data_IF_388658035046
#
_entry.id   IF_388658035046
#
_cell.length_a   1.000
_cell.length_b   1.000
_cell.length_c   1.000
_cell.angle_alpha   90.00
_cell.angle_beta   90.00
_cell.angle_gamma   90.00
#
_symmetry.space_group_name_H-M   'P 1'
#
loop_
_entity.id
_entity.type
_entity.pdbx_description
1 polymer ?
#
# COMPACT_ATOMS: atom_id res chain seq x y z
N UNK A 1 39.69 -51.99 17.75
CA UNK A 1 38.76 -50.84 17.99
C UNK A 1 38.22 -50.55 16.63
N UNK A 2 38.00 -50.93 15.93
CA UNK A 2 37.53 -50.22 14.30
C UNK A 2 35.81 -49.68 14.56
N UNK A 3 34.76 -50.16 15.50
CA UNK A 3 33.64 -49.69 15.56
C UNK A 3 33.04 -48.59 15.73
N UNK A 4 34.00 -48.02 16.36
CA UNK A 4 34.13 -46.91 17.17
C UNK A 4 34.03 -45.60 16.32
N UNK A 5 35.24 -46.10 15.14
CA UNK A 5 35.49 -44.69 13.99
C UNK A 5 34.57 -44.69 12.84
N UNK A 6 33.75 -45.92 12.38
CA UNK A 6 32.72 -45.56 11.81
C UNK A 6 31.32 -45.42 12.59
N UNK A 7 30.86 -44.83 13.78
CA UNK A 7 30.14 -44.18 14.24
C UNK A 7 30.20 -42.68 14.29
N UNK A 8 31.58 -42.53 14.39
CA UNK A 8 32.07 -40.92 14.81
C UNK A 8 31.68 -39.95 12.85
N UNK A 9 32.46 -40.98 12.14
CA UNK A 9 32.05 -40.29 10.38
C UNK A 9 30.96 -40.44 10.15
N UNK A 10 30.06 -41.31 10.39
CA UNK A 10 28.64 -41.39 10.45
C UNK A 10 27.91 -40.04 10.67
N UNK A 11 28.15 -39.85 12.18
CA UNK A 11 27.50 -38.66 13.23
C UNK A 11 28.20 -37.08 12.27
N UNK A 12 29.70 -37.36 12.20
CA UNK A 12 29.93 -36.02 11.47
C UNK A 12 29.80 -35.93 10.36
N UNK A 13 29.35 -36.76 9.16
CA UNK A 13 28.25 -36.51 8.01
C UNK A 13 26.98 -36.39 7.84
N UNK A 14 26.65 -36.47 9.55
CA UNK A 14 25.15 -36.29 9.53
C UNK A 14 24.82 -35.11 10.06
N UNK A 15 26.09 -34.09 10.89
CA UNK A 15 26.09 -32.82 11.19
C UNK A 15 26.73 -32.38 9.66
N UNK A 16 26.74 -32.93 8.80
CA UNK A 16 27.71 -31.95 7.77
C UNK A 16 26.20 -31.72 6.63
N UNK A 17 25.81 -32.65 6.78
CA UNK A 17 24.15 -32.75 6.01
C UNK A 17 22.70 -31.87 6.67
N UNK A 18 22.96 -31.72 8.04
CA UNK A 18 22.22 -30.55 8.57
C UNK A 18 22.77 -29.28 9.01
N UNK A 19 24.17 -28.88 8.78
CA UNK A 19 24.83 -27.62 8.25
C UNK A 19 23.83 -26.89 7.11
N UNK A 20 24.19 -28.13 6.42
CA UNK A 20 23.70 -27.55 4.72
C UNK A 20 21.93 -27.63 4.72
N UNK A 21 21.56 -28.01 5.49
CA UNK A 21 19.80 -27.08 5.70
C UNK A 21 20.32 -25.60 5.94
N UNK A 22 20.59 -24.94 5.25
CA UNK A 22 20.41 -23.34 4.85
C UNK A 22 19.28 -23.46 5.99
N UNK A 23 19.30 -22.19 6.30
CA UNK A 23 17.87 -22.06 7.17
C UNK A 23 17.89 -21.02 5.92
N UNK A 24 16.79 -21.14 5.11
CA UNK A 24 15.96 -20.26 4.25
C UNK A 24 15.09 -19.87 4.89
N UNK A 25 15.83 -18.26 5.48
CA UNK A 25 15.07 -17.53 6.23
C UNK A 25 13.45 -17.31 5.38
N UNK A 26 12.37 -17.76 5.17
CA UNK A 26 11.04 -17.42 4.61
C UNK A 26 10.54 -16.25 5.46
N UNK A 27 10.66 -15.22 4.12
CA UNK A 27 10.22 -13.68 4.36
C UNK A 27 8.72 -13.91 3.61
N UNK A 28 7.79 -13.11 4.58
CA UNK A 28 6.20 -12.20 4.35
C UNK A 28 6.61 -12.28 2.41
N UNK A 29 5.57 -12.75 2.17
CA UNK A 29 5.27 -11.95 1.03
C UNK A 29 4.60 -10.64 1.20
N UNK A 30 5.45 -9.47 0.12
CA UNK A 30 5.72 -8.58 -0.29
C UNK A 30 4.43 -7.86 -1.41
N UNK A 31 3.02 -7.12 -0.94
CA UNK A 31 2.67 -6.71 -2.44
C UNK A 31 2.44 -4.92 -2.62
N UNK A 32 2.82 -5.02 -3.49
CA UNK A 32 3.56 -3.70 -4.18
C UNK A 32 2.30 -2.83 -4.98
N UNK A 33 1.44 -1.95 -4.45
CA UNK A 33 0.34 -0.82 -4.59
C UNK A 33 0.89 0.50 -5.48
N UNK A 34 1.17 0.70 -6.72
CA UNK A 34 1.87 1.93 -7.26
C UNK A 34 1.00 3.07 -7.18
N UNK A 35 1.96 4.05 -7.56
CA UNK A 35 0.99 5.46 -7.68
C UNK A 35 0.34 5.62 -8.85
N UNK A 36 0.39 6.96 -9.56
CA UNK A 36 -0.20 7.93 -10.48
C UNK A 36 0.80 7.48 -11.41
N UNK A 37 -0.17 6.69 -12.20
CA UNK A 37 0.47 6.99 -13.90
C UNK A 37 1.75 5.91 -14.13
N UNK A 38 1.90 5.54 -12.64
CA UNK A 38 3.13 3.58 -12.98
C UNK A 38 2.16 2.70 -13.53
N UNK A 39 2.74 1.71 -13.31
CA UNK A 39 2.70 0.45 -13.56
C UNK A 39 3.61 -0.84 -13.25
N UNK A 40 3.53 -2.02 -12.94
CA UNK A 40 4.36 -3.31 -12.74
C UNK A 40 5.98 -3.00 -12.97
N UNK A 41 5.89 -2.50 -14.56
CA UNK A 41 7.45 -2.52 -15.03
C UNK A 41 8.13 -1.27 -14.52
N UNK A 42 7.40 -0.59 -13.29
CA UNK A 42 8.27 0.71 -12.88
C UNK A 42 9.02 0.31 -11.67
N UNK A 43 8.87 -0.83 -10.94
CA UNK A 43 9.21 -1.45 -9.84
C UNK A 43 10.28 -2.26 -10.23
N UNK A 44 10.68 -2.32 -11.18
CA UNK A 44 12.01 -3.23 -11.11
C UNK A 44 13.35 -2.90 -10.73
N UNK A 45 13.54 -2.38 -10.35
CA UNK A 45 14.94 -1.75 -9.24
C UNK A 45 13.88 -1.92 -8.18
N UNK A 46 13.10 -1.91 -7.52
CA UNK A 46 12.57 -2.44 -6.04
C UNK A 46 12.72 -4.06 -5.97
N UNK A 47 11.91 -4.24 -7.18
CA UNK A 47 12.11 -6.05 -7.38
C UNK A 47 13.85 -6.38 -7.18
N UNK A 48 14.75 -5.79 -7.87
CA UNK A 48 16.23 -6.37 -7.95
C UNK A 48 16.45 -5.94 -6.24
N UNK A 49 16.46 -5.04 -5.82
CA UNK A 49 17.03 -4.78 -4.57
C UNK A 49 16.02 -5.51 -3.21
N UNK A 50 15.11 -6.03 -3.52
CA UNK A 50 14.09 -7.09 -2.60
C UNK A 50 14.82 -8.36 -2.86
N UNK A 51 15.27 -8.88 -3.96
CA UNK A 51 15.90 -10.17 -4.03
C UNK A 51 16.99 -10.41 -4.00
N UNK A 52 17.64 -9.35 -3.96
CA UNK A 52 19.52 -9.39 -3.59
C UNK A 52 19.54 -9.50 -1.83
N UNK A 53 18.49 -8.88 -0.96
CA UNK A 53 18.82 -8.21 -0.14
C UNK A 53 18.05 -9.33 0.72
N UNK A 54 16.64 -9.96 0.12
CA UNK A 54 15.95 -10.91 0.90
C UNK A 54 15.67 -12.02 -0.55
N UNK A 55 16.48 -12.66 -0.94
CA UNK A 55 16.25 -14.02 -1.87
C UNK A 55 15.15 -14.40 -1.16
N UNK A 56 14.66 -15.11 -2.75
CA UNK A 56 13.21 -16.05 -2.46
C UNK A 56 11.75 -15.33 -1.51
N UNK A 57 12.21 -13.83 -1.40
CA UNK A 57 10.44 -13.60 -1.51
C UNK A 57 9.74 -12.92 -1.91
N UNK A 58 8.92 -13.95 -2.02
CA UNK A 58 7.18 -13.46 -3.08
C UNK A 58 7.09 -12.40 -3.17
N UNK A 59 7.02 -11.53 -4.09
CA UNK A 59 6.65 -9.97 -4.43
C UNK A 59 5.85 -10.43 -5.47
N UNK A 60 4.59 -9.81 -5.36
CA UNK A 60 3.50 -9.16 -6.21
C UNK A 60 3.06 -8.00 -6.62
N UNK A 61 3.49 -7.59 -7.47
CA UNK A 61 3.20 -6.17 -7.86
C UNK A 61 1.61 -6.09 -8.74
N UNK A 62 0.90 -5.34 -7.82
CA UNK A 62 -0.79 -6.11 -8.60
C UNK A 62 -0.86 -4.66 -9.79
N UNK A 63 -1.08 -5.46 -10.66
CA UNK A 63 -1.09 -4.72 -12.24
C UNK A 63 -2.94 -4.47 -12.10
N UNK A 64 -3.30 -3.45 -11.66
CA UNK A 64 -4.31 -2.68 -11.77
C UNK A 64 -5.00 -1.29 -11.39
N UNK A 65 -5.31 -0.46 -12.66
CA UNK A 65 -5.44 1.00 -12.49
C UNK A 65 -3.91 1.44 -13.08
N UNK A 66 -3.11 0.62 -14.12
CA UNK A 66 -1.95 1.18 -14.37
C UNK A 66 -2.75 2.36 -15.45
N UNK A 67 -0.91 3.62 -15.59
CA UNK A 67 -0.66 4.40 -16.32
C UNK A 67 -2.07 5.79 -16.48
N UNK A 68 -3.12 5.73 -16.93
CA UNK A 68 -3.89 6.77 -17.10
C UNK A 68 -5.37 6.29 -16.55
N UNK A 69 -5.00 4.43 -15.99
CA UNK A 69 -6.50 4.28 -15.27
C UNK A 69 -6.15 4.81 -13.84
N UNK A 70 -4.68 4.69 -13.67
CA UNK A 70 -4.68 5.45 -12.05
C UNK A 70 -5.51 6.73 -11.65
N UNK A 71 -6.13 7.18 -12.50
CA UNK A 71 -7.16 8.85 -12.65
C UNK A 71 -8.43 8.20 -11.95
N UNK A 72 -8.80 6.79 -12.69
CA UNK A 72 -9.89 6.63 -11.34
C UNK A 72 -10.15 6.73 -10.30
N UNK A 73 -11.28 7.44 -9.60
CA UNK A 73 -11.90 7.58 -8.10
C UNK A 73 -11.07 6.56 -7.45
N UNK A 74 -10.85 6.93 -6.38
CA UNK A 74 -9.94 6.29 -5.35
C UNK A 74 -10.58 5.35 -4.86
N UNK A 75 -11.73 4.95 -4.63
CA UNK A 75 -12.63 3.68 -3.95
C UNK A 75 -12.80 2.91 -4.97
N UNK A 76 -13.03 3.84 -6.02
CA UNK A 76 -13.04 2.48 -6.99
C UNK A 76 -11.41 1.52 -7.66
N UNK A 77 -10.87 2.03 -6.98
CA UNK A 77 -9.22 1.37 -6.90
C UNK A 77 -9.29 0.76 -5.93
N UNK A 78 -9.01 1.14 -3.76
CA UNK A 78 -9.37 0.34 -3.21
C UNK A 78 -10.39 -1.03 -3.36
N UNK A 79 -11.27 -0.89 -3.89
CA UNK A 79 -12.02 -2.01 -4.28
C UNK A 79 -11.79 -3.01 -5.10
N UNK A 80 -11.09 -2.35 -6.28
CA UNK A 80 -10.21 -3.55 -7.47
C UNK A 80 -8.91 -3.74 -6.79
N UNK A 81 -8.17 -2.98 -5.96
CA UNK A 81 -6.60 -3.79 -5.28
C UNK A 81 -7.47 -4.21 -4.39
N UNK A 82 -8.54 -4.46 -3.43
CA UNK A 82 -9.22 -5.68 -2.57
C UNK A 82 -8.97 -6.83 -2.97
N UNK A 83 -10.01 -6.44 -4.35
CA UNK A 83 -10.03 -8.13 -4.62
C UNK A 83 -8.98 -8.79 -4.93
N UNK A 84 -7.93 -8.01 -5.83
CA UNK A 84 -6.79 -8.71 -6.06
C UNK A 84 -6.09 -9.10 -5.02
N UNK A 85 -5.82 -8.13 -3.70
CA UNK A 85 -5.21 -8.80 -2.66
C UNK A 85 -5.74 -9.64 -1.70
N UNK A 86 -6.80 -9.40 -1.45
CA UNK A 86 -7.46 -10.76 0.14
C UNK A 86 -6.95 -11.79 -1.02
N UNK A 87 -7.15 -12.68 -2.02
CA UNK A 87 -6.57 -14.09 -1.65
C UNK A 87 -5.42 -14.05 -1.52
N UNK A 88 -4.13 -13.17 -1.96
CA UNK A 88 -3.22 -13.14 -1.37
C UNK A 88 -2.61 -13.50 -0.14
N UNK A 89 -4.04 -12.04 1.04
CA UNK A 89 -3.93 -12.30 2.37
C UNK A 89 -4.05 -13.52 2.92
N UNK A 90 -5.09 -14.77 2.11
CA UNK A 90 -5.65 -15.48 2.79
C UNK A 90 -4.98 -16.64 2.78
N UNK A 91 -3.70 -16.71 1.61
CA UNK A 91 -2.66 -17.52 1.10
C UNK A 91 -1.32 -17.57 2.28
N UNK A 92 -0.93 -16.36 2.95
CA UNK A 92 0.11 -16.10 3.63
C UNK A 92 -0.61 -16.61 5.21
N UNK A 93 0.08 -17.32 5.51
CA UNK A 93 -0.75 -17.87 7.22
C UNK A 93 0.09 -16.71 8.04
N UNK A 94 1.76 -16.41 8.17
CA UNK A 94 1.82 -15.36 8.45
C UNK A 94 2.27 -13.77 8.30
N UNK A 95 0.85 -13.93 7.82
CA UNK A 95 0.80 -12.62 7.02
C UNK A 95 1.78 -11.88 6.23
N UNK A 96 0.92 -10.96 5.18
CA UNK A 96 1.80 -10.30 4.29
C UNK A 96 2.78 -8.70 4.80
N UNK A 97 3.56 -8.37 3.55
CA UNK A 97 3.54 -6.73 3.54
C UNK A 97 3.16 -5.71 2.45
N UNK A 98 2.48 -4.56 3.10
CA UNK A 98 2.24 -4.01 1.84
C UNK A 98 3.19 -2.62 1.98
N UNK A 99 3.54 -2.35 0.42
CA UNK A 99 4.57 -1.34 -0.17
C UNK A 99 3.71 -1.07 -1.07
N UNK A 100 3.75 0.36 0.01
CA UNK A 100 2.31 1.22 -1.47
C UNK A 100 3.32 2.79 -1.80
N UNK A 101 3.11 3.07 -3.02
CA UNK A 101 4.04 4.46 -3.64
C UNK A 101 3.03 4.99 -3.89
N UNK A 102 3.72 6.54 -3.54
CA UNK A 102 2.44 7.47 -3.40
C UNK A 102 0.89 7.98 -3.24
N UNK A 103 0.24 7.99 -4.73
CA UNK A 103 -1.24 7.38 -4.38
C UNK A 103 -1.41 6.22 -3.81
N UNK A 104 -0.61 4.97 -4.18
CA UNK A 104 -1.10 3.66 -3.40
C UNK A 104 -1.16 3.70 -2.20
N UNK A 105 -0.19 4.57 -1.30
CA UNK A 105 -0.62 4.14 0.05
C UNK A 105 -1.91 4.92 0.75
N UNK A 106 -2.52 5.80 0.15
CA UNK A 106 -4.13 6.45 0.20
C UNK A 106 -4.53 5.30 -0.10
N UNK A 107 -4.42 4.04 -1.10
CA UNK A 107 -5.20 2.92 -1.46
C UNK A 107 -5.02 2.38 -0.07
N UNK A 108 -4.06 1.97 -0.20
CA UNK A 108 -3.64 0.86 0.72
C UNK A 108 -4.10 1.19 1.86
N UNK A 109 -3.73 2.53 2.55
CA UNK A 109 -4.63 2.88 3.98
C UNK A 109 -6.27 2.63 3.99
N UNK A 110 -6.68 3.26 2.89
CA UNK A 110 -8.17 2.78 2.79
C UNK A 110 -8.80 0.97 2.71
N UNK A 111 -7.98 0.39 2.23
CA UNK A 111 -8.21 -1.21 1.91
C UNK A 111 -8.01 -1.59 3.52
N UNK A 112 -7.01 -0.97 4.11
CA UNK A 112 -6.64 -1.42 5.34
C UNK A 112 -7.83 -1.18 6.53
N UNK A 113 -8.58 -0.02 6.42
CA UNK A 113 -9.90 0.69 7.62
C UNK A 113 -10.68 0.27 7.00
N UNK A 114 -10.91 -0.55 5.90
CA UNK A 114 -12.68 -0.74 5.24
C UNK A 114 -12.45 -2.56 5.21
N UNK A 115 -11.31 -3.09 5.42
CA UNK A 115 -10.95 -5.36 5.31
C UNK A 115 -10.61 -5.02 6.66
N UNK A 116 -11.48 -5.59 7.98
CA UNK A 116 -11.14 -5.56 9.03
C UNK A 116 -10.47 -6.44 9.41
N UNK A 117 -10.64 -7.96 8.45
CA UNK A 117 -9.87 -8.99 8.62
C UNK A 117 -8.47 -9.62 7.80
N UNK A 118 -7.70 -8.10 7.40
CA UNK A 118 -6.61 -8.36 6.81
C UNK A 118 -5.28 -8.70 7.43
N UNK A 119 -4.39 -9.56 7.15
CA UNK A 119 -3.53 -10.24 8.17
C UNK A 119 -2.06 -9.35 7.65
N UNK A 120 -2.43 -7.90 7.56
CA UNK A 120 -1.28 -6.77 7.04
C UNK A 120 -0.08 -6.63 8.14
N UNK A 121 0.74 -7.31 7.79
CA UNK A 121 1.84 -7.03 9.21
C UNK A 121 2.63 -5.85 9.13
N UNK A 122 3.21 -5.51 7.89
CA UNK A 122 3.67 -3.99 7.65
C UNK A 122 3.34 -3.14 6.84
N UNK A 123 2.86 -1.71 6.78
CA UNK A 123 2.12 -1.41 5.85
C UNK A 123 3.57 -0.02 5.28
N UNK A 124 4.24 0.30 4.72
CA UNK A 124 5.22 1.08 4.17
C UNK A 124 4.32 1.55 3.16
N UNK A 125 4.73 3.33 3.64
CA UNK A 125 3.29 4.50 3.53
C UNK A 125 4.89 4.81 2.48
N UNK A 126 5.15 4.82 0.92
CA UNK A 126 6.50 5.20 0.66
C UNK A 126 5.94 6.64 0.00
N UNK A 127 6.57 7.71 0.56
CA UNK A 127 6.10 8.86 0.02
C UNK A 127 4.64 9.28 -0.25
N UNK A 128 3.71 9.23 0.09
CA UNK A 128 2.12 9.21 -0.16
C UNK A 128 1.89 10.45 0.65
N UNK A 129 0.57 11.05 -0.42
CA UNK A 129 -0.07 12.34 0.73
C UNK A 129 -0.81 11.88 1.50
N UNK A 130 -0.08 11.36 2.60
CA UNK A 130 -1.29 10.75 3.76
C UNK A 130 -2.09 11.88 4.17
N UNK A 131 -1.98 13.31 4.37
CA UNK A 131 -2.55 14.24 4.85
C UNK A 131 -2.95 14.93 3.23
N UNK A 132 -3.33 14.28 2.00
CA UNK A 132 -3.19 14.82 0.79
C UNK A 132 -2.71 15.92 0.25
N UNK A 133 -2.85 16.54 -1.12
CA UNK A 133 -1.90 17.19 -1.69
C UNK A 133 -2.67 18.84 -1.81
N UNK A 134 -1.56 19.46 -1.48
CA UNK A 134 -1.72 21.11 -2.26
C UNK A 134 -0.57 21.63 -2.91
N UNK A 135 -0.46 21.45 -3.99
CA UNK A 135 0.58 21.85 -4.82
C UNK A 135 0.63 21.94 -6.16
N UNK A 136 1.38 22.55 -6.85
CA UNK A 136 1.98 22.95 -8.40
C UNK A 136 2.20 21.86 -8.88
N UNK A 137 2.07 20.92 -9.42
CA UNK A 137 2.96 19.76 -10.44
C UNK A 137 3.08 19.44 -11.37
N UNK A 138 4.32 18.57 -12.24
CA UNK A 138 4.20 18.97 -13.47
C UNK A 138 2.92 18.26 -14.17
N UNK A 139 2.57 17.08 -13.31
CA UNK A 139 1.39 16.25 -14.00
C UNK A 139 -0.22 16.84 -13.50
N UNK A 140 -0.23 17.78 -12.71
CA UNK A 140 -1.37 19.10 -12.57
C UNK A 140 -1.62 19.74 -13.61
N UNK A 141 -0.66 20.55 -13.94
CA UNK A 141 -0.20 20.74 -14.79
C UNK A 141 -0.79 20.82 -16.56
N UNK A 142 -0.07 19.17 -16.71
CA UNK A 142 -0.66 18.47 -17.47
C UNK A 142 -2.16 17.97 -18.18
N UNK A 143 -2.73 17.99 -16.80
CA UNK A 143 -3.86 17.37 -16.49
C UNK A 143 -4.99 18.82 -16.92
N UNK A 144 -4.43 19.74 -16.14
CA UNK A 144 -5.39 20.92 -15.38
C UNK A 144 -4.62 22.36 -16.06
N UNK A 145 -4.43 22.04 -17.41
CA UNK A 145 -3.18 22.79 -18.04
C UNK A 145 -3.85 24.84 -18.22
N UNK A 146 -4.87 25.31 -17.57
CA UNK A 146 -5.52 26.16 -17.44
C UNK A 146 -5.34 26.75 -16.10
N UNK A 147 -5.14 25.97 -15.28
CA UNK A 147 -5.41 26.24 -13.69
C UNK A 147 -4.36 26.08 -13.13
N UNK A 148 -3.87 27.37 -12.10
CA UNK A 148 -3.20 27.05 -11.00
C UNK A 148 -3.90 26.39 -9.62
N UNK A 149 -2.76 25.99 -8.75
CA UNK A 149 -3.30 25.08 -7.91
C UNK A 149 -4.18 25.78 -6.99
N UNK A 150 -4.36 27.73 -6.54
CA UNK A 150 -5.44 27.89 -6.04
C UNK A 150 -6.81 28.16 -6.53
N UNK A 151 -7.07 27.34 -8.04
CA UNK A 151 -8.17 27.37 -8.52
C UNK A 151 -9.07 25.83 -9.06
N UNK A 152 -7.82 24.54 -8.52
CA UNK A 152 -8.55 23.42 -8.81
C UNK A 152 -9.32 23.12 -7.59
N UNK A 153 -9.01 23.83 -6.35
CA UNK A 153 -10.55 23.36 -5.48
C UNK A 153 -12.00 23.55 -6.59
N UNK A 154 -12.38 24.59 -7.19
CA UNK A 154 -13.26 24.86 -8.62
C UNK A 154 -13.91 23.59 -8.79
N UNK A 155 -12.86 22.85 -9.60
CA UNK A 155 -13.26 21.34 -10.43
C UNK A 155 -13.41 20.36 -9.31
N UNK A 156 -12.64 20.14 -8.45
CA UNK A 156 -12.00 18.85 -7.27
C UNK A 156 -13.12 18.92 -6.58
N UNK A 157 -14.03 19.99 -6.10
CA UNK A 157 -14.67 20.05 -4.89
C UNK A 157 -15.83 19.97 -5.80
N UNK A 158 -16.25 19.69 -6.82
CA UNK A 158 -17.55 19.13 -7.59
C UNK A 158 -17.60 17.45 -7.68
N UNK A 159 -19.26 17.30 -8.17
CA UNK A 159 -19.63 15.82 -7.91
C UNK A 159 -18.58 15.16 -8.93
N UNK A 160 -18.20 15.68 -10.41
CA UNK A 160 -17.65 15.25 -11.27
C UNK A 160 -15.81 15.13 -10.88
N UNK A 161 -15.28 16.11 -10.32
CA UNK A 161 -14.32 16.17 -9.61
C UNK A 161 -13.81 15.17 -9.02
N UNK A 162 -14.67 14.65 -7.87
CA UNK A 162 -14.48 13.32 -7.13
C UNK A 162 -14.59 12.23 -7.98
N UNK A 163 -14.74 12.37 -9.57
CA UNK A 163 -14.24 11.05 -9.94
C UNK A 163 -12.85 10.58 -10.19
N UNK A 164 -12.04 11.68 -9.93
CA UNK A 164 -10.80 12.00 -10.60
C UNK A 164 -10.33 11.50 -9.52
N UNK A 165 -9.22 11.16 -9.33
CA UNK A 165 -8.33 9.75 -8.19
C UNK A 165 -7.65 11.31 -7.39
N UNK A 166 -6.96 11.96 -8.33
CA UNK A 166 -6.08 13.25 -7.97
C UNK A 166 -7.25 14.53 -6.88
N UNK A 167 -8.29 14.41 -7.04
CA UNK A 167 -9.40 15.86 -6.30
C UNK A 167 -10.15 14.11 -5.41
N UNK A 168 -9.57 13.22 -4.77
CA UNK A 168 -10.20 12.50 -3.94
C UNK A 168 -9.51 12.88 -2.67
N UNK A 169 -8.10 13.59 -3.06
CA UNK A 169 -7.27 14.19 -1.46
C UNK A 169 -6.63 15.60 -2.19
N UNK A 170 -7.12 15.87 -2.75
CA UNK A 170 -6.82 17.93 -2.96
C UNK A 170 -7.51 17.82 -1.44
N UNK A 171 -6.37 18.15 -0.85
CA UNK A 171 -6.66 18.95 0.31
C UNK A 171 -6.14 20.83 0.42
N UNK A 172 -7.01 21.37 0.10
CA UNK A 172 -6.80 23.24 -0.50
C UNK A 172 -7.17 23.79 1.38
N UNK A 173 -5.60 24.43 1.43
CA UNK A 173 -6.28 24.84 3.50
C UNK A 173 -6.57 26.24 3.14
N UNK A 174 -7.20 26.48 2.00
CA UNK A 174 -8.03 27.91 1.77
C UNK A 174 -9.40 27.91 1.87
N UNK A 175 -9.01 26.50 1.44
CA UNK A 175 -11.15 26.11 1.04
C UNK A 175 -11.52 24.93 1.93
N UNK A 176 -10.96 25.35 3.16
CA UNK A 176 -11.35 24.01 4.14
C UNK A 176 -13.00 23.54 3.91
N UNK A 177 -13.75 24.54 4.17
CA UNK A 177 -15.34 24.09 4.70
C UNK A 177 -15.49 23.24 2.86
N UNK A 178 -14.65 23.79 1.62
CA UNK A 178 -15.53 23.07 0.09
C UNK A 178 -14.65 21.64 0.81
N UNK A 179 -13.48 21.83 1.06
CA UNK A 179 -13.18 20.47 1.44
C UNK A 179 -13.66 19.17 2.27
N UNK A 180 -14.53 19.87 3.40
CA UNK A 180 -15.09 18.89 4.16
C UNK A 180 -16.58 18.63 3.97
N UNK A 181 -17.06 19.62 2.91
CA UNK A 181 -18.49 18.72 2.75
C UNK A 181 -18.11 18.19 1.41
N UNK A 182 -17.23 18.11 0.51
CA UNK A 182 -17.09 17.42 -0.62
C UNK A 182 -16.25 16.76 -0.94
N UNK A 183 -14.80 16.81 -0.12
CA UNK A 183 -13.97 15.37 -0.60
C UNK A 183 -14.61 14.20 0.04
N UNK A 184 -15.10 13.16 -0.80
CA UNK A 184 -15.54 12.27 -0.90
C UNK A 184 -14.63 10.68 -0.64
N UNK A 185 -13.49 11.31 -0.79
CA UNK A 185 -12.48 9.86 -0.18
C UNK A 185 -11.45 10.58 1.34
N UNK A 186 -10.50 11.45 1.26
CA UNK A 186 -10.10 11.98 1.94
C UNK A 186 -10.52 12.23 3.35
N UNK A 187 -11.37 13.24 3.46
CA UNK A 187 -12.06 13.74 4.69
C UNK A 187 -12.96 12.51 5.29
N UNK A 188 -13.75 11.80 4.14
CA UNK A 188 -14.22 10.68 4.78
C UNK A 188 -12.94 9.51 5.65
N UNK A 189 -11.99 9.20 5.10
CA UNK A 189 -10.83 8.32 5.08
C UNK A 189 -10.03 8.98 6.34
N UNK A 190 -10.45 10.20 6.71
CA UNK A 190 -9.88 10.90 8.31
C UNK A 190 -10.37 10.87 9.03
N UNK A 191 -11.93 10.27 9.51
CA UNK A 191 -12.85 10.79 9.60
C UNK A 191 -13.27 12.48 10.14
N UNK A 192 -12.89 12.97 9.04
CA UNK A 192 -13.20 14.72 9.31
C UNK A 192 -14.51 15.14 8.89
N UNK A 193 -15.66 14.01 8.21
CA UNK A 193 -16.51 14.38 7.68
C UNK A 193 -17.69 12.93 7.82
N UNK A 194 -18.38 13.10 8.65
CA UNK A 194 -19.63 12.68 8.98
C UNK A 194 -20.34 11.74 7.76
N UNK A 195 -19.59 10.13 8.01
CA UNK A 195 -20.44 9.36 6.41
C UNK A 195 -21.21 8.23 7.02
N UNK A 196 -23.01 8.29 6.81
CA UNK A 196 -23.91 7.44 7.51
C UNK A 196 -23.15 5.68 7.52
N UNK A 197 -22.27 5.35 6.65
CA UNK A 197 -20.99 4.18 6.68
C UNK A 197 -20.12 4.45 7.63
N UNK A 198 -19.77 5.38 7.98
CA UNK A 198 -18.95 5.76 9.35
C UNK A 198 -19.42 5.49 10.46
N UNK A 199 -20.59 4.44 10.89
CA UNK A 199 -21.18 4.06 12.14
C UNK A 199 -20.10 2.97 12.61
N UNK A 200 -19.21 3.29 13.45
CA UNK A 200 -18.34 2.01 14.44
C UNK A 200 -17.43 2.20 14.32
N UNK A 201 -16.33 2.63 15.21
CA UNK A 201 -15.25 2.44 15.84
C UNK A 201 -13.96 1.45 14.77
N UNK A 202 -14.34 2.05 13.02
CA UNK A 202 -12.98 1.20 12.83
C UNK A 202 -12.05 2.33 12.07
N UNK A 203 -11.78 3.62 12.18
CA UNK A 203 -11.08 4.48 11.09
C UNK A 203 -9.72 4.77 11.87
N UNK A 204 -9.58 5.16 12.78
CA UNK A 204 -7.95 5.58 13.69
C UNK A 204 -7.97 4.09 15.31
N UNK A 205 -8.46 3.11 15.20
CA UNK A 205 -8.69 2.64 16.56
C UNK A 205 -7.29 1.12 15.65
N UNK A 206 -7.60 0.62 14.32
CA UNK A 206 -6.53 -0.49 13.75
C UNK A 206 -5.83 0.26 13.71
N UNK A 207 -5.25 1.42 13.54
CA UNK A 207 -3.35 1.62 13.70
C UNK A 207 -3.13 2.18 15.09
N UNK A 208 -3.59 1.69 16.19
CA UNK A 208 -3.18 2.09 17.32
C UNK A 208 -3.73 0.79 18.48
N UNK A 209 -3.99 -0.38 17.79
CA UNK A 209 -4.32 -1.83 18.52
C UNK A 209 -3.51 -3.07 17.99
N UNK A 210 -3.29 -2.74 16.49
CA UNK A 210 -2.74 -3.93 16.06
C UNK A 210 -1.06 -3.53 15.65
N UNK A 211 -0.32 -2.61 15.74
CA UNK A 211 0.65 -2.51 15.45
C UNK A 211 2.16 -2.02 16.71
N UNK A 212 2.29 -3.03 16.85
CA UNK A 212 4.24 -3.09 16.97
C UNK A 212 4.78 -3.70 16.14
N UNK A 213 3.97 -3.10 14.91
CA UNK A 213 4.79 -3.04 13.68
C UNK A 213 5.05 -1.85 13.34
N UNK A 214 6.43 -1.59 12.83
CA UNK A 214 7.21 -0.12 12.90
C UNK A 214 6.39 0.82 11.80
N UNK A 215 5.80 1.52 11.60
CA UNK A 215 5.56 2.48 10.62
C UNK A 215 6.74 3.14 10.26
N UNK A 216 7.80 2.91 9.60
CA UNK A 216 8.76 3.41 8.94
C UNK A 216 8.21 4.87 7.99
N UNK A 217 8.20 5.60 8.41
CA UNK A 217 8.13 7.08 7.55
C UNK A 217 9.37 7.06 6.60
#
# INVERSE_FOLDING_TARGET
MPQHQGCLRLLAAFCLTFLFLTFTASYKPVIVVHGLFDSPSDFQLLLNFINETHPGTNVSVVDLFDRTESLKSLWMQVEGFRQAIYPIMQNAADGVHLYCYSQGGLICRALLSTMPDHNVDTFISLSSPQMGQYGDTKYLKWLFPHYMKSNLYRICYTQLGQDISICNYWNDPHHRDLYLNNSNFLAVLNDERFHPNASGKCFLTSFNSSTEGRVVE
#
